data_IF_774736593676
#
_entry.id   IF_774736593676
#
_cell.length_a   1.000
_cell.length_b   1.000
_cell.length_c   1.000
_cell.angle_alpha   90.00
_cell.angle_beta   90.00
_cell.angle_gamma   90.00
#
_symmetry.space_group_name_H-M   'P 1'
#
loop_
_entity.id
_entity.type
_entity.pdbx_description
1 polymer ?
#
# COMPACT_ATOMS: atom_id res chain seq x y z
N UNK A 1 3.96 14.35 0.70
CA UNK A 1 3.12 13.55 1.56
C UNK A 1 2.10 14.16 2.28
N UNK A 2 2.36 13.97 3.63
CA UNK A 2 0.89 14.67 4.52
C UNK A 2 2.27 15.62 5.21
N UNK A 3 2.03 16.52 5.13
CA UNK A 3 3.05 17.58 5.76
C UNK A 3 3.28 17.44 7.05
N UNK A 4 2.28 17.40 8.11
CA UNK A 4 2.28 16.79 9.12
C UNK A 4 3.06 15.26 9.67
N UNK A 5 3.02 14.30 9.15
CA UNK A 5 3.99 13.28 9.10
C UNK A 5 4.97 13.22 8.45
N UNK A 6 5.38 14.08 6.99
CA UNK A 6 6.63 14.69 6.95
C UNK A 6 7.65 14.91 7.81
N UNK A 7 6.78 16.38 8.67
CA UNK A 7 7.55 16.74 9.52
C UNK A 7 8.43 15.91 10.88
N UNK A 8 7.53 14.63 11.12
CA UNK A 8 7.95 13.81 12.06
C UNK A 8 8.60 12.69 11.82
N UNK A 9 8.61 12.65 10.33
CA UNK A 9 9.44 11.36 10.01
C UNK A 9 10.75 11.86 9.49
N UNK A 10 10.67 12.85 9.09
CA UNK A 10 11.98 13.55 7.55
C UNK A 10 11.91 12.76 6.18
N UNK A 11 9.86 12.38 6.04
CA UNK A 11 9.68 11.89 4.48
C UNK A 11 10.62 9.94 4.91
N UNK A 12 10.26 9.21 3.70
CA UNK A 12 10.57 7.87 3.55
C UNK A 12 12.18 7.87 2.43
N UNK A 13 12.69 6.98 3.24
CA UNK A 13 14.14 6.77 2.21
C UNK A 13 14.55 5.63 1.95
N UNK A 14 15.33 5.36 0.91
CA UNK A 14 15.55 3.84 0.52
C UNK A 14 15.95 3.03 1.53
N UNK A 15 15.91 1.99 1.22
CA UNK A 15 16.23 0.78 2.26
C UNK A 15 15.01 0.71 3.74
N UNK A 16 14.00 1.25 3.78
CA UNK A 16 13.35 1.96 5.22
C UNK A 16 11.59 1.02 4.77
N UNK A 17 11.53 0.39 5.45
CA UNK A 17 10.33 -0.44 5.71
C UNK A 17 9.17 0.48 6.98
N UNK A 18 8.34 0.97 6.21
CA UNK A 18 7.39 1.24 6.60
C UNK A 18 5.93 0.63 6.94
N UNK A 19 5.26 0.65 7.81
CA UNK A 19 3.80 -0.02 8.16
C UNK A 19 3.04 1.06 8.18
N UNK A 20 2.00 0.70 7.55
CA UNK A 20 0.68 1.50 7.80
C UNK A 20 -0.54 0.47 8.11
N UNK A 21 -0.49 0.70 9.65
CA UNK A 21 -1.89 -0.14 10.03
C UNK A 21 -2.96 0.78 10.32
N UNK A 22 -3.51 -0.29 10.16
CA UNK A 22 -5.36 0.47 10.42
C UNK A 22 -6.64 -0.67 10.50
N UNK A 23 -7.64 -0.46 11.49
CA UNK A 23 -8.70 -1.10 11.63
C UNK A 23 -9.66 -1.06 9.99
N UNK A 24 -10.52 -2.21 9.71
CA UNK A 24 -11.26 -2.01 7.88
C UNK A 24 -11.94 -0.25 8.31
N UNK A 25 -12.33 0.25 7.23
CA UNK A 25 -13.07 1.03 7.20
C UNK A 25 -12.04 2.60 7.69
N UNK A 26 -10.85 2.37 7.78
CA UNK A 26 -10.06 3.90 8.64
C UNK A 26 -9.15 4.37 7.57
N UNK A 27 -9.37 4.03 6.38
CA UNK A 27 -8.73 4.87 5.47
C UNK A 27 -7.85 4.43 4.93
N UNK A 28 -7.29 3.38 5.60
CA UNK A 28 -5.17 2.62 4.88
C UNK A 28 -5.38 3.28 3.08
N UNK A 29 -6.50 2.64 2.49
CA UNK A 29 -6.30 2.27 1.33
C UNK A 29 -6.59 3.79 0.50
N UNK A 30 -6.94 4.57 1.30
CA UNK A 30 -7.10 5.98 0.89
C UNK A 30 -5.53 6.30 1.02
N UNK A 31 -4.73 6.32 2.15
CA UNK A 31 -3.61 6.74 2.59
C UNK A 31 -2.84 6.11 1.69
N UNK A 32 -2.86 4.64 0.89
CA UNK A 32 -1.77 4.25 0.39
C UNK A 32 -2.20 4.74 -1.34
N UNK A 33 -3.36 5.14 -1.54
CA UNK A 33 -3.26 5.60 -3.09
C UNK A 33 -2.70 7.16 -3.10
N UNK A 34 -3.14 8.16 -1.95
CA UNK A 34 -2.54 9.27 -1.72
C UNK A 34 -1.06 9.18 -1.76
N UNK A 35 -0.32 8.41 -0.98
CA UNK A 35 0.82 8.11 -1.07
C UNK A 35 1.81 7.92 -2.29
N UNK A 36 0.78 6.65 -3.19
CA UNK A 36 1.39 6.31 -4.47
C UNK A 36 1.19 7.34 -5.31
N UNK A 37 0.10 7.91 -5.45
CA UNK A 37 -0.05 9.43 -6.27
C UNK A 37 1.03 10.60 -5.83
N UNK A 38 0.96 11.10 -4.79
CA UNK A 38 2.07 11.90 -4.52
C UNK A 38 3.43 11.84 -4.98
N UNK A 39 3.77 10.39 -4.41
CA UNK A 39 5.23 9.83 -5.46
C UNK A 39 5.46 9.67 -6.72
N UNK A 40 4.60 9.66 -7.32
CA UNK A 40 4.41 9.76 -8.83
C UNK A 40 4.45 10.88 -9.41
N UNK A 41 3.91 12.33 -8.72
CA UNK A 41 3.17 13.56 -9.58
C UNK A 41 4.90 13.63 -8.93
N UNK A 42 5.31 13.46 -8.09
CA UNK A 42 6.55 13.96 -7.78
C UNK A 42 8.17 12.84 -8.55
N UNK A 43 7.90 11.89 -9.92
CA UNK A 43 8.17 11.35 -10.59
C UNK A 43 8.89 9.94 -9.85
N UNK A 44 8.65 9.70 -9.01
CA UNK A 44 8.96 8.58 -8.58
C UNK A 44 7.80 7.07 -8.80
N UNK A 45 8.76 5.99 -9.47
CA UNK A 45 8.10 5.45 -9.98
C UNK A 45 7.77 3.92 -8.79
N UNK A 46 6.28 3.91 -9.13
CA UNK A 46 5.31 3.37 -7.59
C UNK A 46 5.45 1.84 -8.20
N UNK A 47 5.36 1.02 -7.00
CA UNK A 47 4.82 0.01 -8.02
C UNK A 47 3.72 -0.60 -6.36
N UNK A 48 2.80 -0.79 -6.69
CA UNK A 48 1.55 -1.48 -5.98
C UNK A 48 0.92 -2.78 -6.30
N UNK A 49 1.30 -3.23 -5.11
CA UNK A 49 0.66 -4.87 -4.87
C UNK A 49 -0.39 -5.09 -4.18
N UNK A 50 -1.92 -4.76 -4.69
CA UNK A 50 -3.38 -4.83 -4.30
C UNK A 50 -3.52 -6.26 -3.91
N UNK A 51 -4.19 -7.31 -2.74
CA UNK A 51 -4.33 -8.16 -2.34
C UNK A 51 -5.52 -8.29 -2.24
N UNK A 52 -6.00 -6.86 -1.31
CA UNK A 52 -7.60 -7.22 -1.32
C UNK A 52 -8.73 -6.51 -2.55
N UNK A 53 -8.17 -5.55 -3.29
CA UNK A 53 -8.53 -4.84 -4.31
C UNK A 53 -8.22 -5.12 -5.25
N UNK A 54 -9.19 -5.01 -6.25
CA UNK A 54 -8.74 -5.21 -7.63
C UNK A 54 -8.22 -3.88 -8.48
N UNK A 55 -7.60 -3.94 -9.57
CA UNK A 55 -6.65 -2.72 -9.89
C UNK A 55 -7.61 -1.81 -10.73
N UNK A 56 -8.95 -2.38 -11.35
CA UNK A 56 -9.21 -1.23 -11.65
C UNK A 56 -10.72 -0.63 -10.54
N UNK A 57 -10.72 -1.27 -9.24
CA UNK A 57 -11.40 -0.56 -8.12
C UNK A 57 -10.31 0.64 -7.61
N UNK A 58 -9.23 0.44 -7.53
CA UNK A 58 -7.83 1.24 -6.92
C UNK A 58 -7.99 2.52 -8.17
N UNK A 59 -7.68 2.22 -9.31
CA UNK A 59 -8.01 3.07 -10.58
C UNK A 59 -8.85 4.05 -10.79
N UNK A 60 -10.04 3.74 -10.44
CA UNK A 60 -11.45 4.49 -9.76
C UNK A 60 -11.38 5.37 -8.99
N UNK A 61 -10.87 4.52 -7.53
CA UNK A 61 -10.61 5.73 -6.83
C UNK A 61 -9.62 6.59 -6.91
N UNK A 62 -8.60 6.44 -7.48
CA UNK A 62 -7.40 7.39 -8.02
C UNK A 62 -8.19 8.83 -8.92
N UNK A 63 -8.56 7.90 -10.15
CA UNK A 63 -9.50 8.88 -10.84
C UNK A 63 -10.20 9.69 -10.53
N UNK A 64 -11.23 9.72 -9.20
CA UNK A 64 -12.35 10.42 -8.14
C UNK A 64 -11.37 11.51 -7.75
N UNK A 65 -10.57 10.80 -7.07
CA UNK A 65 -9.54 11.48 -5.93
C UNK A 65 -8.62 12.64 -6.26
N UNK A 66 -8.48 12.38 -7.62
CA UNK A 66 -7.21 13.27 -8.34
C UNK A 66 -8.66 14.21 -9.22
N UNK A 67 -10.11 13.92 -9.62
CA UNK A 67 -10.70 14.77 -10.66
C UNK A 67 -11.54 15.84 -9.56
N UNK A 68 -11.14 15.67 -8.64
CA UNK A 68 -12.81 16.13 -7.66
C UNK A 68 -13.98 15.97 -7.42
N UNK A 69 -14.30 15.07 -8.67
CA UNK A 69 -15.73 14.91 -8.82
C UNK A 69 -15.90 13.76 -7.66
N UNK A 70 -17.13 14.47 -7.01
CA UNK A 70 -18.10 13.75 -6.30
C UNK A 70 -17.98 12.38 -6.41
N UNK A 71 -17.76 11.52 -5.22
CA UNK A 71 -17.21 9.88 -5.40
C UNK A 71 -19.19 9.01 -5.47
N UNK A 72 -19.76 9.72 -4.91
CA UNK A 72 -21.37 9.55 -4.99
C UNK A 72 -21.90 9.27 -6.32
N UNK A 73 -21.73 10.18 -6.71
CA UNK A 73 -22.35 11.03 -8.32
C UNK A 73 -21.53 10.17 -8.86
N UNK A 74 -20.05 9.70 -8.90
CA UNK A 74 -19.42 8.79 -10.06
C UNK A 74 -19.86 7.46 -9.65
N UNK A 75 -20.22 6.76 -8.36
CA UNK A 75 -21.13 5.21 -8.20
C UNK A 75 -21.82 5.06 -8.94
N UNK A 76 -22.99 6.09 -8.28
CA UNK A 76 -24.32 5.98 -8.79
C UNK A 76 -24.42 6.16 -9.96
N UNK A 77 -23.45 7.05 -11.63
CA UNK A 77 -23.48 7.51 -12.46
C UNK A 77 -24.27 8.34 -12.46
N UNK A 78 -24.71 9.35 -12.49
CA UNK A 78 -24.84 10.66 -11.84
C UNK A 78 -24.24 11.85 -12.51
N UNK A 79 -23.03 11.75 -12.65
CA UNK A 79 -21.73 12.56 -13.12
C UNK A 79 -22.20 13.52 -14.40
N UNK A 80 -22.35 14.79 -14.08
CA UNK A 80 -22.99 15.84 -15.09
C UNK A 80 -21.80 16.23 -16.09
N UNK A 81 -21.87 16.53 -17.32
CA UNK A 81 -21.08 16.99 -18.15
C UNK A 81 -19.87 17.84 -18.08
N UNK A 82 -19.59 18.55 -17.23
CA UNK A 82 -18.44 19.14 -16.35
C UNK A 82 -17.75 18.07 -15.58
N UNK A 83 -18.02 17.49 -14.87
CA UNK A 83 -17.94 16.23 -14.40
C UNK A 83 -17.14 15.17 -14.88
N UNK A 84 -17.81 15.16 -15.95
CA UNK A 84 -17.23 13.87 -17.30
C UNK A 84 -15.92 14.53 -17.77
N UNK A 85 -16.26 15.77 -18.03
CA UNK A 85 -14.48 16.65 -18.65
C UNK A 85 -13.72 16.14 -17.79
N UNK A 86 -13.72 16.55 -16.74
CA UNK A 86 -12.50 16.78 -15.68
C UNK A 86 -11.99 15.30 -14.93
N UNK A 87 -12.96 14.24 -15.00
CA UNK A 87 -12.61 12.59 -15.28
C UNK A 87 -11.76 12.36 -16.34
N UNK A 88 -12.32 12.58 -17.47
CA UNK A 88 -11.46 12.44 -18.71
C UNK A 88 -9.75 13.13 -18.73
N UNK A 89 -9.59 14.61 -18.17
CA UNK A 89 -8.38 15.01 -18.05
C UNK A 89 -7.67 14.56 -17.04
N UNK A 90 -8.62 13.76 -15.72
CA UNK A 90 -7.80 13.13 -14.87
C UNK A 90 -7.16 11.76 -15.22
N UNK A 91 -8.26 10.84 -16.22
CA UNK A 91 -7.87 9.92 -16.35
C UNK A 91 -6.52 10.27 -17.25
N UNK A 92 -6.08 11.34 -18.15
CA UNK A 92 -5.08 11.39 -18.80
C UNK A 92 -4.01 11.46 -18.24
N UNK A 93 -3.92 12.14 -17.24
CA UNK A 93 -3.00 12.61 -16.40
C UNK A 93 -2.33 11.55 -15.63
N UNK A 94 -3.34 10.52 -14.86
CA UNK A 94 -3.28 9.15 -14.45
C UNK A 94 -2.53 8.11 -15.42
N UNK A 95 -2.88 7.76 -16.83
CA UNK A 95 -2.19 7.35 -17.10
C UNK A 95 -0.15 7.28 -17.99
N UNK A 96 -0.46 9.17 -17.43
CA UNK A 96 0.97 9.32 -17.84
C UNK A 96 1.62 9.30 -16.10
N UNK A 97 1.19 8.68 -15.41
CA UNK A 97 1.54 8.93 -14.11
C UNK A 97 2.67 7.30 -13.42
N UNK A 98 3.27 7.42 -13.10
CA UNK A 98 5.16 6.29 -13.70
C UNK A 98 4.04 5.19 -12.06
N UNK A 99 2.77 4.88 -12.28
CA UNK A 99 2.02 4.25 -10.76
C UNK A 99 1.75 2.63 -11.97
N UNK A 100 2.29 1.44 -11.57
CA UNK A 100 2.53 0.18 -11.59
C UNK A 100 1.31 -0.92 -10.47
N UNK A 101 0.01 -0.86 -10.99
CA UNK A 101 -0.51 -1.94 -10.41
C UNK A 101 -0.69 -2.87 -10.60
N UNK A 102 -0.70 -4.10 -9.76
CA UNK A 102 -0.82 -5.58 -9.63
C UNK A 102 -2.04 -5.98 -8.57
N UNK A 103 -2.38 -6.98 -8.96
CA UNK A 103 -3.83 -6.84 -7.73
C UNK A 103 -3.59 -8.69 -7.97
N UNK A 104 -2.66 -9.40 -8.84
CA UNK A 104 -2.84 -10.68 -8.67
C UNK A 104 -2.83 -11.50 -7.28
N UNK A 105 -3.83 -12.51 -7.54
CA UNK A 105 -4.34 -13.52 -6.22
C UNK A 105 -3.43 -14.07 -6.20
N UNK A 106 -2.88 -14.52 -4.44
CA UNK A 106 -2.20 -15.61 -4.71
C UNK A 106 -0.78 -15.13 -4.63
N UNK A 107 -0.30 -14.22 -4.86
CA UNK A 107 1.26 -13.65 -5.27
C UNK A 107 1.71 -13.90 -3.80
N UNK A 108 3.28 -14.20 -4.03
CA UNK A 108 3.79 -14.32 -2.90
C UNK A 108 5.07 -13.59 -2.69
N UNK A 109 5.79 -12.69 -1.86
CA UNK A 109 7.26 -11.95 -1.84
C UNK A 109 8.41 -12.37 -2.74
N UNK A 110 8.02 -13.77 -2.75
CA UNK A 110 9.51 -14.01 -4.00
C UNK A 110 8.85 -13.51 -5.41
N UNK A 111 7.68 -13.36 -5.64
CA UNK A 111 7.30 -12.93 -7.11
C UNK A 111 7.34 -11.67 -6.58
N UNK A 112 6.73 -10.91 -5.42
CA UNK A 112 6.85 -9.58 -5.25
C UNK A 112 8.12 -8.93 -5.56
N UNK A 113 9.25 -9.76 -5.32
CA UNK A 113 10.53 -9.30 -4.83
C UNK A 113 10.90 -9.53 -7.10
N UNK A 114 11.17 -10.95 -7.29
CA UNK A 114 11.06 -10.49 -8.64
C UNK A 114 10.69 -9.85 -9.61
N UNK A 115 9.54 -9.29 -9.85
CA UNK A 115 8.73 -7.95 -10.37
C UNK A 115 9.69 -6.87 -10.36
N UNK A 116 9.82 -6.36 -8.78
CA UNK A 116 10.43 -5.34 -7.81
C UNK A 116 12.05 -5.23 -9.02
N UNK A 117 12.62 -6.59 -9.15
CA UNK A 117 13.61 -6.61 -8.93
C UNK A 117 13.81 -6.07 -10.59
N UNK A 118 12.74 -7.03 -11.85
CA UNK A 118 12.53 -6.27 -13.30
C UNK A 118 12.22 -5.13 -13.28
N UNK A 119 11.31 -4.47 -12.59
CA UNK A 119 11.26 -2.96 -12.77
C UNK A 119 12.36 -2.01 -12.33
N UNK A 120 12.64 -2.42 -11.64
CA UNK A 120 14.06 -1.50 -10.81
C UNK A 120 14.84 -1.65 -12.00
N UNK A 121 15.08 -1.97 -12.69
CA UNK A 121 16.30 -2.50 -14.01
C UNK A 121 16.11 -1.61 -14.97
N UNK A 122 14.63 -1.77 -15.05
CA UNK A 122 14.09 -0.25 -16.27
C UNK A 122 13.37 0.85 -15.61
N UNK A 123 14.27 1.17 -14.59
CA UNK A 123 13.61 2.29 -13.59
C UNK A 123 12.46 2.61 -13.12
N UNK A 124 11.81 1.41 -12.83
CA UNK A 124 10.09 1.46 -13.42
C UNK A 124 10.25 1.45 -11.32
N UNK A 125 10.86 1.36 -10.20
CA UNK A 125 10.72 0.75 -9.19
C UNK A 125 11.38 1.92 -8.32
N UNK A 126 10.89 3.37 -7.54
CA UNK A 126 11.54 4.12 -6.99
C UNK A 126 10.79 4.00 -5.36
N UNK A 127 9.78 3.33 -5.29
CA UNK A 127 8.60 3.12 -3.89
C UNK A 127 7.65 1.65 -4.00
N UNK A 128 7.59 0.76 -3.18
CA UNK A 128 7.14 -0.14 -3.56
C UNK A 128 5.89 -0.20 -2.37
N UNK A 129 4.21 -0.71 -2.38
CA UNK A 129 3.47 -0.63 -1.66
C UNK A 129 2.83 -2.09 -1.49
N UNK A 130 2.91 -2.46 -0.66
CA UNK A 130 1.95 -3.50 -0.59
C UNK A 130 0.51 -3.67 0.48
N UNK A 131 -0.38 -4.16 -0.17
CA UNK A 131 -2.01 -4.16 0.42
C UNK A 131 -2.61 -5.56 0.46
N UNK A 132 -2.67 -6.35 1.28
CA UNK A 132 -2.15 -5.98 2.85
C UNK A 132 -1.48 -7.36 3.02
N UNK A 133 -0.55 -7.47 3.98
CA UNK A 133 0.18 -8.30 4.40
C UNK A 133 -0.28 -10.02 4.54
N UNK A 134 -1.26 -9.65 5.33
CA UNK A 134 -2.17 -10.31 5.74
C UNK A 134 -2.77 -11.56 4.12
N UNK A 135 -2.82 -11.34 3.40
CA UNK A 135 -3.50 -11.84 1.88
C UNK A 135 -2.05 -12.49 1.17
N UNK A 136 -1.25 -12.00 1.72
CA UNK A 136 -0.02 -13.03 0.84
C UNK A 136 -0.09 -14.42 0.88
N UNK A 137 0.33 -14.98 -0.28
CA UNK A 137 0.49 -16.68 0.11
C UNK A 137 1.72 -17.02 0.69
N UNK A 138 1.79 -17.68 1.20
CA UNK A 138 2.71 -18.41 1.77
C UNK A 138 3.14 -19.46 0.87
N UNK A 139 4.45 -19.44 0.34
CA UNK A 139 4.57 -20.73 -0.11
C UNK A 139 4.94 -21.81 0.69
N UNK A 140 5.06 -21.60 1.85
CA UNK A 140 5.35 -23.45 2.55
C UNK A 140 3.89 -23.41 3.18
N UNK A 141 3.01 -24.42 2.14
CA UNK A 141 1.57 -25.11 2.94
C UNK A 141 2.40 -26.30 3.73
N UNK A 142 3.37 -25.97 4.40
CA UNK A 142 3.79 -26.89 5.96
C UNK A 142 2.34 -26.45 6.75
N UNK A 143 1.95 -27.46 7.37
CA UNK A 143 1.18 -27.75 7.82
C UNK A 143 0.97 -27.14 9.20
N UNK A 144 2.28 -27.50 9.46
CA UNK A 144 2.93 -26.28 11.13
C UNK A 144 2.95 -25.31 10.94
N UNK A 145 3.19 -24.32 10.06
CA UNK A 145 3.54 -23.37 10.18
C UNK A 145 2.68 -22.16 10.84
N UNK A 146 2.90 -21.67 11.50
CA UNK A 146 1.55 -20.67 12.58
C UNK A 146 1.59 -19.70 11.57
N UNK A 147 0.25 -18.80 11.74
CA UNK A 147 -0.21 -17.72 10.51
C UNK A 147 0.93 -15.86 11.27
N UNK A 148 1.22 -16.44 12.60
CA UNK A 148 2.48 -15.63 13.33
C UNK A 148 3.54 -15.45 12.35
N UNK A 149 4.59 -17.24 12.13
CA UNK A 149 5.53 -17.32 11.53
C UNK A 149 5.81 -17.07 9.73
N UNK A 150 4.53 -17.11 8.89
CA UNK A 150 4.05 -16.62 8.01
C UNK A 150 4.60 -15.27 7.80
N UNK A 151 3.60 -14.33 8.57
CA UNK A 151 3.46 -13.01 8.80
C UNK A 151 4.81 -12.60 9.14
N UNK A 152 5.40 -12.72 10.17
CA UNK A 152 7.19 -12.40 10.04
C UNK A 152 7.93 -12.47 9.37
N UNK A 153 7.85 -13.39 8.45
CA UNK A 153 8.49 -14.09 7.42
C UNK A 153 8.48 -13.33 6.16
N UNK A 154 7.13 -12.77 6.17
CA UNK A 154 6.87 -11.39 4.73
C UNK A 154 7.50 -10.09 5.21
N UNK A 155 7.07 -9.66 6.67
CA UNK A 155 7.53 -8.85 7.34
C UNK A 155 9.06 -8.41 6.85
N UNK A 156 9.47 -9.46 7.18
CA UNK A 156 11.10 -9.70 7.22
C UNK A 156 11.38 -9.48 5.35
N UNK A 157 10.74 -10.45 4.82
CA UNK A 157 11.59 -10.24 3.17
C UNK A 157 10.80 -9.05 2.96
N UNK A 158 10.16 -8.27 3.51
CA UNK A 158 9.54 -6.94 2.76
C UNK A 158 10.88 -5.83 3.19
N UNK A 159 11.46 -6.05 4.52
CA UNK A 159 12.17 -5.23 4.65
C UNK A 159 13.65 -5.67 3.93
N UNK A 160 13.71 -7.03 3.33
CA UNK A 160 14.93 -6.88 2.59
C UNK A 160 14.78 -6.50 1.36
N UNK A 161 13.61 -6.74 0.76
CA UNK A 161 13.23 -5.87 -0.01
C UNK A 161 13.96 -4.39 -0.34
N UNK A 162 13.04 -3.97 0.47
CA UNK A 162 13.72 -1.84 0.63
C UNK A 162 15.22 -1.99 0.54
N UNK A 163 15.94 -2.90 1.34
CA UNK A 163 17.43 -2.88 1.43
C UNK A 163 17.99 -3.27 0.55
N UNK A 164 17.36 -4.16 -0.48
CA UNK A 164 18.38 -5.07 -1.70
C UNK A 164 18.17 -3.92 -2.90
N UNK A 165 16.50 -3.03 -3.00
CA UNK A 165 16.33 -2.52 -3.86
C UNK A 165 16.57 -1.27 -3.68
N UNK A 166 17.03 -0.06 -2.64
CA UNK A 166 17.12 0.98 -2.02
C UNK A 166 16.22 1.46 -2.41
N UNK A 167 15.09 1.30 -1.44
CA UNK A 167 13.65 2.03 -1.79
C UNK A 167 13.00 2.03 -1.07
N UNK A 168 12.10 2.58 -0.43
CA UNK A 168 11.31 2.40 0.44
C UNK A 168 10.24 1.37 0.54
N UNK A 169 9.78 0.80 1.49
CA UNK A 169 8.90 0.10 1.26
C UNK A 169 8.29 0.05 2.30
N UNK A 170 6.61 0.77 1.55
CA UNK A 170 5.19 0.48 2.48
C UNK A 170 4.19 -0.61 2.70
N UNK A 171 3.98 -1.20 3.67
CA UNK A 171 3.64 -2.73 4.03
C UNK A 171 1.74 -2.30 4.62
N UNK A 172 0.95 -2.94 4.22
CA UNK A 172 -0.48 -2.11 5.03
C UNK A 172 -0.46 -3.79 5.65
N UNK A 173 -1.09 -3.43 7.25
CA UNK A 173 -1.36 -4.00 8.01
C UNK A 173 -2.62 -3.70 8.76
N UNK A 174 -3.18 -4.69 9.36
CA UNK A 174 -4.62 -4.58 9.72
C UNK A 174 -4.08 -4.72 10.90
N UNK A 175 -4.96 -3.89 12.32
CA UNK A 175 -4.87 -4.08 13.42
C UNK A 175 -5.96 -5.26 14.08
N UNK A 176 -5.13 -5.65 15.98
CA UNK A 176 -5.89 -6.14 16.44
C UNK A 176 -7.50 -5.76 17.17
N UNK A 177 -8.67 -6.66 16.92
CA UNK A 177 -9.77 -6.35 16.99
C UNK A 177 -9.92 -6.25 18.44
N UNK A 178 -8.57 -6.45 19.20
CA UNK A 178 -8.52 -5.87 20.92
C UNK A 178 -8.36 -5.04 21.36
N UNK A 179 -8.28 -3.75 20.38
CA UNK A 179 -8.14 -2.21 20.14
C UNK A 179 -10.03 -1.66 20.49
N UNK A 180 -10.89 -2.48 20.27
CA UNK A 180 -12.08 -2.17 20.29
C UNK A 180 -13.03 -2.24 21.39
N UNK A 181 -12.27 -3.04 22.34
CA UNK A 181 -12.50 -3.75 23.70
C UNK A 181 -12.17 -2.91 24.65
N UNK A 182 -11.01 -1.85 24.29
CA UNK A 182 -10.51 -1.08 25.36
C UNK A 182 -11.10 0.43 25.59
N UNK A 183 -10.93 0.80 26.48
CA UNK A 183 -11.61 2.02 26.85
C UNK A 183 -10.67 3.40 26.13
N UNK A 184 -9.44 3.55 26.31
CA UNK A 184 -8.78 4.00 24.84
C UNK A 184 -8.38 2.89 23.95
N UNK A 185 -9.03 3.77 22.84
CA UNK A 185 -8.74 3.29 21.47
C UNK A 185 -7.45 3.66 20.65
N UNK A 186 -6.79 4.29 21.13
CA UNK A 186 -5.49 4.50 20.88
C UNK A 186 -4.64 3.36 20.35
N UNK A 187 -4.28 3.59 19.09
CA UNK A 187 -3.11 2.06 18.62
C UNK A 187 -2.46 1.87 19.54
N UNK A 188 -1.99 1.01 19.90
CA UNK A 188 -0.72 0.91 20.20
C UNK A 188 0.33 -0.43 18.95
N UNK A 189 1.43 -0.09 19.16
CA UNK A 189 2.83 -1.31 18.56
C UNK A 189 2.02 -2.81 19.23
N UNK A 190 1.92 -3.08 20.09
CA UNK A 190 0.82 -4.58 20.35
C UNK A 190 -0.31 -4.95 19.70
N UNK A 191 -0.99 -4.39 19.02
CA UNK A 191 -1.85 -3.73 18.25
C UNK A 191 -1.59 -4.36 17.06
N UNK A 192 -0.22 -4.52 16.90
CA UNK A 192 0.30 -5.23 15.28
C UNK A 192 -0.57 -6.46 14.93
N UNK A 193 -1.33 -6.71 14.81
CA UNK A 193 -2.09 -8.49 15.30
C UNK A 193 -0.88 -9.38 14.61
N UNK A 194 -0.97 -10.33 15.19
CA UNK A 194 -0.38 -11.62 14.93
C UNK A 194 1.45 -11.87 14.50
N UNK A 195 2.40 -10.44 15.11
CA UNK A 195 3.72 -10.33 14.96
C UNK A 195 4.10 -9.17 15.80
N UNK A 196 5.04 -9.77 16.69
CA UNK A 196 5.88 -9.14 17.46
C UNK A 196 7.55 -8.61 15.71
N UNK A 197 7.78 -9.58 15.33
CA UNK A 197 8.03 -9.60 14.07
C UNK A 197 7.97 -8.18 13.23
N UNK A 198 6.43 -7.81 13.14
CA UNK A 198 6.75 -6.35 12.26
C UNK A 198 6.86 -5.70 12.77
N UNK A 199 6.95 -4.95 14.67
CA UNK A 199 7.65 -4.51 15.35
C UNK A 199 9.06 -3.71 15.30
N UNK A 200 9.70 -5.79 14.99
CA UNK A 200 11.52 -5.51 14.79
C UNK A 200 11.71 -5.00 13.68
N UNK A 201 10.87 -5.57 12.62
CA UNK A 201 11.52 -4.94 10.68
C UNK A 201 11.19 -4.25 10.24
N UNK A 202 9.95 -3.25 11.15
CA UNK A 202 9.76 -1.88 10.86
C UNK A 202 10.43 -0.87 11.22
N UNK A 203 10.73 0.01 10.28
CA UNK A 203 11.70 1.33 10.61
C UNK A 203 10.57 2.16 11.22
N UNK A 204 9.99 2.17 11.09
CA UNK A 204 8.29 3.55 11.29
C UNK A 204 7.43 2.76 10.89
#
# INVERSE_FOLDING_TARGET
>A
GLQRLDALTGGWRGGQLVVLAGRPGMGKSAAMIHFARTAAVSGVPVCVFSLEMPAEQLAGRMLVGYSGVNSQAFRVGSVDADGWHELEQAAADLSAMPVYLNDRANITMGAIRSQCKAMARRGRCGMVIIDYLQLLDTASRNTNSTREREIAAASRSAKLLAKELDVPVILLSQLSRKIEERTDKTPMLSDLRESGAIEQDADM
#
